data_IF_923862194674
#
_entry.id   IF_923862194674
#
_cell.length_a   1.000
_cell.length_b   1.000
_cell.length_c   1.000
_cell.angle_alpha   90.00
_cell.angle_beta   90.00
_cell.angle_gamma   90.00
#
_symmetry.space_group_name_H-M   'P 1'
#
loop_
_entity.id
_entity.type
_entity.pdbx_description
1 polymer ?
#
# COMPACT_ATOMS: atom_id res chain seq x y z
N UNK A 1 -20.67 6.44 -17.13
CA UNK A 1 -19.66 6.11 -18.37
C UNK A 1 -19.41 4.61 -17.68
N UNK A 2 -20.05 3.32 -18.48
CA UNK A 2 -19.52 2.35 -18.56
C UNK A 2 -17.97 2.63 -19.04
N UNK A 3 -16.81 2.67 -18.42
CA UNK A 3 -15.34 2.86 -18.97
C UNK A 3 -14.97 1.16 -19.39
N UNK A 4 -15.58 0.53 -20.38
CA UNK A 4 -14.85 -1.00 -20.90
C UNK A 4 -13.48 -1.02 -20.82
N UNK A 5 -13.06 -1.51 -19.97
CA UNK A 5 -12.01 -1.54 -19.05
C UNK A 5 -10.69 -2.11 -20.76
N UNK A 6 -9.54 -1.26 -20.79
CA UNK A 6 -9.09 -1.40 -22.26
C UNK A 6 -8.61 -2.47 -22.11
N UNK A 7 -8.71 -3.18 -23.33
CA UNK A 7 -7.68 -4.35 -23.35
C UNK A 7 -6.63 -4.49 -23.38
N UNK A 8 -5.81 -5.20 -22.65
CA UNK A 8 -4.34 -5.18 -22.02
C UNK A 8 -3.24 -5.27 -23.54
N UNK A 9 -2.56 -4.21 -23.44
CA UNK A 9 -1.63 -4.24 -24.53
C UNK A 9 -0.65 -5.05 -24.00
N UNK A 10 -0.16 -6.55 -25.15
CA UNK A 10 0.93 -7.08 -24.80
C UNK A 10 1.69 -6.93 -26.04
N UNK A 11 2.13 -5.56 -26.44
CA UNK A 11 3.41 -5.81 -27.44
C UNK A 11 4.64 -5.79 -26.88
N UNK A 12 5.75 -6.63 -27.36
CA UNK A 12 6.94 -6.73 -26.99
C UNK A 12 6.73 -7.60 -25.39
N UNK A 13 5.84 -8.18 -25.60
CA UNK A 13 5.62 -9.22 -24.41
C UNK A 13 5.90 -10.86 -25.03
N UNK A 14 6.93 -11.59 -24.46
CA UNK A 14 6.60 -12.98 -24.42
C UNK A 14 6.20 -13.54 -23.44
N UNK A 15 5.28 -14.53 -23.68
CA UNK A 15 4.94 -15.49 -22.61
C UNK A 15 5.22 -17.00 -22.91
N UNK A 16 5.20 -17.62 -22.46
CA UNK A 16 5.70 -19.50 -21.83
C UNK A 16 5.29 -19.72 -20.37
N UNK A 17 5.44 -21.13 -20.52
CA UNK A 17 5.07 -21.80 -19.27
C UNK A 17 6.66 -22.28 -19.04
N UNK A 18 7.13 -22.11 -17.83
CA UNK A 18 8.40 -22.67 -17.18
C UNK A 18 8.93 -23.93 -17.20
N UNK A 19 9.97 -23.95 -17.01
CA UNK A 19 10.34 -25.96 -16.13
C UNK A 19 9.35 -26.77 -15.17
N UNK A 20 8.72 -25.44 -14.62
CA UNK A 20 7.95 -26.15 -13.13
C UNK A 20 7.20 -25.87 -13.41
N UNK A 21 6.24 -25.80 -14.91
CA UNK A 21 4.85 -25.23 -14.32
C UNK A 21 4.37 -24.08 -15.03
N UNK A 22 5.08 -23.29 -14.22
CA UNK A 22 5.00 -21.62 -14.08
C UNK A 22 4.46 -20.35 -15.21
N UNK A 23 3.55 -20.09 -15.31
CA UNK A 23 2.83 -18.99 -16.52
C UNK A 23 4.19 -17.91 -16.37
N UNK A 24 5.29 -17.31 -17.28
CA UNK A 24 6.04 -16.57 -17.12
C UNK A 24 5.79 -15.74 -18.29
N UNK A 25 5.97 -14.41 -18.11
CA UNK A 25 6.33 -13.49 -19.01
C UNK A 25 7.68 -12.73 -18.89
N UNK A 26 8.31 -12.23 -20.28
CA UNK A 26 9.66 -11.56 -20.81
C UNK A 26 8.87 -10.40 -20.91
N UNK A 27 9.25 -9.39 -20.41
CA UNK A 27 9.71 -8.00 -20.61
C UNK A 27 11.01 -6.83 -20.71
N UNK A 28 11.83 -7.15 -22.03
CA UNK A 28 13.07 -6.56 -22.24
C UNK A 28 13.72 -7.89 -21.60
N UNK A 29 14.52 -6.59 -20.90
CA UNK A 29 15.71 -7.53 -19.10
C UNK A 29 15.07 -8.53 -18.33
N UNK A 30 13.57 -8.02 -17.95
CA UNK A 30 12.70 -8.28 -16.35
C UNK A 30 11.82 -9.41 -17.03
N UNK A 31 11.80 -10.76 -16.19
CA UNK A 31 10.93 -11.49 -16.23
C UNK A 31 9.76 -12.02 -14.98
N UNK A 32 8.92 -11.94 -15.68
CA UNK A 32 7.97 -12.00 -14.15
C UNK A 32 7.40 -13.64 -14.67
N UNK A 33 6.65 -14.19 -12.81
CA UNK A 33 6.27 -15.28 -12.60
C UNK A 33 5.46 -14.97 -11.98
N UNK A 34 4.16 -16.09 -12.07
CA UNK A 34 3.44 -16.38 -11.41
C UNK A 34 3.62 -17.71 -10.94
N UNK A 35 4.24 -17.46 -9.56
CA UNK A 35 4.37 -18.32 -8.67
C UNK A 35 3.14 -18.98 -7.56
N UNK A 36 3.58 -20.14 -6.76
CA UNK A 36 2.42 -20.90 -6.16
C UNK A 36 3.34 -21.14 -4.77
N UNK A 37 2.97 -20.66 -3.83
CA UNK A 37 3.76 -20.98 -2.28
C UNK A 37 3.24 -22.44 -2.03
N UNK A 38 3.58 -22.92 -0.92
CA UNK A 38 3.67 -24.00 -0.57
C UNK A 38 2.17 -23.79 0.32
N UNK A 39 1.41 -22.62 0.79
CA UNK A 39 0.15 -22.64 1.33
C UNK A 39 -1.12 -22.28 -0.24
N UNK A 40 -0.49 -22.33 -1.13
CA UNK A 40 -1.59 -22.48 -2.14
C UNK A 40 -1.34 -21.21 -2.89
N UNK A 41 -1.56 -19.74 -2.20
CA UNK A 41 -1.60 -18.77 -2.53
C UNK A 41 -0.87 -18.16 -4.33
N UNK A 42 -1.22 -17.76 -4.80
CA UNK A 42 -0.09 -17.55 -5.89
C UNK A 42 0.28 -15.80 -5.64
N UNK A 43 1.62 -15.51 -6.29
CA UNK A 43 1.83 -14.05 -5.79
C UNK A 43 2.92 -13.71 -7.05
N UNK A 44 3.38 -12.55 -7.65
CA UNK A 44 4.39 -12.18 -8.54
C UNK A 44 5.81 -12.07 -7.99
N UNK A 45 6.88 -12.97 -8.85
CA UNK A 45 7.78 -13.34 -8.82
C UNK A 45 8.27 -12.55 -9.86
N UNK A 46 10.03 -11.72 -9.58
CA UNK A 46 10.96 -11.28 -10.81
C UNK A 46 12.32 -12.12 -10.89
N UNK A 47 12.65 -11.97 -12.32
CA UNK A 47 13.99 -12.35 -12.42
C UNK A 47 14.55 -10.92 -13.46
N UNK A 48 15.85 -10.36 -13.14
CA UNK A 48 16.51 -9.93 -14.23
C UNK A 48 17.60 -10.04 -15.04
N UNK A 49 18.31 -9.70 -16.27
CA UNK A 49 18.76 -10.08 -17.21
C UNK A 49 19.28 -11.58 -17.28
N UNK A 50 17.76 -12.38 -17.36
CA UNK A 50 17.90 -13.75 -17.53
C UNK A 50 17.70 -13.94 -19.01
N UNK A 51 18.99 -14.37 -19.96
CA UNK A 51 18.78 -14.41 -21.42
C UNK A 51 18.10 -16.05 -21.60
N UNK A 52 18.38 -16.88 -20.87
CA UNK A 52 17.77 -18.39 -21.23
C UNK A 52 16.46 -18.31 -21.90
N UNK A 53 15.85 -19.12 -22.64
CA UNK A 53 14.49 -19.75 -22.80
C UNK A 53 13.45 -19.59 -21.85
N UNK A 54 12.30 -19.33 -21.86
CA UNK A 54 11.79 -19.10 -20.51
C UNK A 54 11.21 -20.66 -20.14
N UNK A 55 11.50 -21.57 -21.00
CA UNK A 55 10.51 -22.92 -20.68
C UNK A 55 11.79 -23.63 -19.94
N UNK A 56 12.70 -23.19 -19.69
CA UNK A 56 13.69 -23.69 -19.18
C UNK A 56 14.10 -23.05 -17.57
N UNK A 57 13.38 -22.15 -17.32
CA UNK A 57 13.05 -21.35 -16.16
C UNK A 57 12.81 -22.33 -15.49
N UNK A 58 12.90 -22.17 -13.88
CA UNK A 58 12.39 -22.85 -12.69
C UNK A 58 12.20 -21.91 -11.44
N UNK A 59 11.56 -22.25 -10.81
CA UNK A 59 11.60 -21.39 -9.17
C UNK A 59 13.00 -20.94 -8.52
N UNK A 60 13.42 -21.45 -8.65
CA UNK A 60 14.80 -21.19 -8.17
C UNK A 60 15.78 -19.68 -9.16
N UNK A 61 15.34 -19.21 -9.69
CA UNK A 61 15.45 -18.18 -11.16
C UNK A 61 14.90 -16.62 -10.53
N UNK A 62 13.61 -16.91 -9.82
CA UNK A 62 12.99 -15.81 -9.37
C UNK A 62 12.98 -15.49 -8.37
N UNK A 63 13.26 -14.33 -7.56
CA UNK A 63 13.56 -13.69 -6.49
C UNK A 63 11.72 -12.79 -6.37
N UNK A 64 11.86 -12.08 -4.77
CA UNK A 64 11.00 -10.99 -4.48
C UNK A 64 9.40 -11.77 -4.68
N UNK A 65 8.47 -10.68 -3.50
CA UNK A 65 7.22 -11.33 -4.10
C UNK A 65 6.54 -10.42 -4.15
N UNK A 66 5.97 -9.46 -5.10
CA UNK A 66 5.78 -8.66 -5.70
C UNK A 66 4.28 -8.17 -5.85
N UNK A 67 3.69 -8.85 -4.96
CA UNK A 67 1.99 -8.89 -4.67
C UNK A 67 1.41 -10.36 -4.53
N UNK A 68 0.26 -10.81 -4.25
CA UNK A 68 -0.51 -11.72 -4.59
C UNK A 68 -1.09 -11.42 -6.07
N UNK A 69 -1.49 -12.66 -6.51
CA UNK A 69 -2.17 -12.87 -7.86
C UNK A 69 -3.07 -13.82 -7.76
N UNK A 70 -4.53 -13.34 -8.23
CA UNK A 70 -5.28 -14.68 -7.70
C UNK A 70 -5.71 -15.72 -8.73
N UNK A 71 -5.26 -15.75 -10.34
CA UNK A 71 -5.29 -16.28 -11.04
C UNK A 71 -4.46 -15.81 -12.61
N UNK A 72 -4.26 -16.65 -13.39
CA UNK A 72 -3.87 -15.97 -14.73
C UNK A 72 -3.82 -14.98 -15.70
N UNK A 73 -5.13 -15.05 -15.36
CA UNK A 73 -6.27 -13.87 -16.31
C UNK A 73 -5.18 -12.30 -15.12
N UNK A 74 -5.47 -12.27 -14.05
CA UNK A 74 -4.62 -11.08 -12.98
C UNK A 74 -2.92 -11.07 -13.00
N UNK A 75 -2.41 -11.95 -13.60
CA UNK A 75 -0.97 -12.00 -14.30
C UNK A 75 -0.67 -11.93 -15.06
N UNK A 76 -0.98 -11.66 -16.21
CA UNK A 76 -1.52 -11.34 -17.32
C UNK A 76 -1.74 -9.85 -17.59
N UNK A 77 -2.46 -9.73 -16.58
CA UNK A 77 -2.78 -7.78 -16.33
C UNK A 77 -1.99 -7.29 -15.78
N UNK A 78 -0.92 -7.47 -14.76
CA UNK A 78 0.34 -7.29 -14.19
C UNK A 78 1.22 -6.94 -14.80
N UNK A 79 1.46 -8.07 -16.23
CA UNK A 79 2.27 -8.17 -17.39
C UNK A 79 2.56 -7.19 -18.04
N UNK A 80 0.99 -6.87 -18.41
CA UNK A 80 0.77 -5.92 -19.44
C UNK A 80 0.84 -4.35 -18.92
N UNK A 81 0.18 -4.17 -17.16
CA UNK A 81 0.66 -2.90 -16.66
C UNK A 81 2.32 -2.53 -16.65
N UNK A 82 2.85 -3.85 -16.48
CA UNK A 82 4.36 -3.78 -16.74
C UNK A 82 4.84 -2.96 -17.27
N UNK A 83 4.80 -4.05 -18.88
CA UNK A 83 5.17 -3.73 -19.98
C UNK A 83 4.71 -2.49 -20.40
N UNK A 84 3.57 -1.69 -20.36
CA UNK A 84 3.25 -0.34 -20.56
C UNK A 84 3.96 0.52 -19.80
N UNK A 85 4.12 0.54 -18.27
CA UNK A 85 4.99 1.22 -17.99
C UNK A 85 6.34 1.27 -18.34
N UNK A 86 6.99 0.09 -18.53
CA UNK A 86 8.47 -0.24 -18.89
C UNK A 86 8.37 0.92 -20.49
N UNK A 87 7.35 0.76 -21.51
CA UNK A 87 7.58 1.41 -22.99
C UNK A 87 7.18 2.95 -22.56
N UNK A 88 6.57 3.38 -21.40
CA UNK A 88 6.16 4.87 -21.28
C UNK A 88 7.41 5.58 -20.66
N UNK A 89 8.32 4.49 -19.66
CA UNK A 89 9.54 5.01 -19.15
C UNK A 89 10.25 5.12 -20.31
N UNK A 90 10.42 4.37 -21.32
CA UNK A 90 11.28 4.75 -22.50
C UNK A 90 11.42 6.03 -23.50
N UNK A 91 10.43 6.64 -23.16
CA UNK A 91 9.96 7.54 -23.77
C UNK A 91 10.27 8.53 -23.27
N UNK A 92 10.49 8.51 -21.70
CA UNK A 92 11.05 9.94 -20.81
C UNK A 92 12.48 9.43 -20.51
N UNK A 93 13.07 11.23 -21.45
CA UNK A 93 14.49 10.91 -21.12
C UNK A 93 14.68 11.50 -19.80
N UNK A 94 13.78 10.96 -18.85
CA UNK A 94 14.93 10.56 -17.18
C UNK A 94 16.30 10.43 -17.65
N UNK A 95 17.26 10.98 -16.81
CA UNK A 95 19.00 10.86 -16.60
C UNK A 95 19.31 10.35 -15.49
N UNK A 96 19.25 9.18 -15.14
CA UNK A 96 20.31 8.53 -13.42
C UNK A 96 21.36 9.49 -13.23
N UNK A 97 21.76 9.42 -12.73
CA UNK A 97 22.99 10.03 -12.01
C UNK A 97 23.54 10.21 -10.69
N UNK A 98 24.79 10.62 -10.34
CA UNK A 98 25.11 11.00 -8.63
C UNK A 98 25.33 12.33 -8.90
N UNK A 99 24.16 12.86 -7.85
CA UNK A 99 24.44 14.23 -7.66
C UNK A 99 24.94 13.90 -6.19
N UNK A 100 26.01 15.18 -5.96
CA UNK A 100 26.10 15.66 -4.64
C UNK A 100 25.14 16.22 -3.80
N UNK A 101 24.55 15.96 -3.27
CA UNK A 101 23.35 17.07 -2.38
C UNK A 101 23.02 16.67 -0.91
N UNK A 102 22.97 17.47 -0.15
CA UNK A 102 22.19 17.47 1.41
C UNK A 102 20.51 17.25 0.89
N UNK A 103 19.94 16.42 0.94
CA UNK A 103 18.90 16.23 1.31
C UNK A 103 18.18 16.17 2.45
N UNK A 104 17.15 16.19 3.02
CA UNK A 104 16.12 16.02 4.35
C UNK A 104 16.27 14.73 4.77
N UNK A 105 16.84 14.02 3.92
CA UNK A 105 17.01 12.42 4.63
C UNK A 105 18.59 12.09 4.44
N UNK A 106 19.22 12.92 4.38
CA UNK A 106 20.65 12.78 4.24
C UNK A 106 21.59 13.13 2.93
N UNK A 107 22.81 12.53 3.04
CA UNK A 107 23.46 12.78 1.37
C UNK A 107 22.69 11.78 0.41
N UNK A 108 22.20 12.61 -0.72
CA UNK A 108 22.20 11.77 -1.75
C UNK A 108 23.46 10.81 -2.57
N UNK A 109 22.60 9.76 -2.79
CA UNK A 109 23.53 8.68 -3.45
C UNK A 109 23.14 7.96 -4.81
N UNK A 110 22.13 8.97 -5.36
CA UNK A 110 21.56 8.65 -6.41
C UNK A 110 20.78 9.95 -6.79
N UNK A 111 20.14 10.63 -7.91
CA UNK A 111 19.37 11.45 -8.40
C UNK A 111 19.26 11.06 -9.63
N UNK A 112 18.03 10.88 -10.13
CA UNK A 112 16.91 11.28 -11.20
C UNK A 112 16.54 12.03 -11.54
N UNK A 113 17.08 13.13 -12.79
CA UNK A 113 16.27 14.00 -13.18
C UNK A 113 15.67 14.03 -14.35
N UNK A 114 14.16 13.96 -13.79
CA UNK A 114 12.71 14.48 -14.84
C UNK A 114 13.04 15.02 -15.72
N UNK A 115 13.10 16.77 -15.36
CA UNK A 115 13.02 17.90 -16.27
C UNK A 115 14.33 18.84 -15.50
N UNK A 116 14.45 20.06 -16.04
CA UNK A 116 14.98 21.52 -15.67
C UNK A 116 14.40 21.52 -14.62
N UNK A 117 14.75 21.93 -13.30
CA UNK A 117 14.07 21.58 -12.23
C UNK A 117 13.46 20.79 -10.83
N UNK A 118 13.28 19.60 -11.78
CA UNK A 118 12.90 18.70 -11.37
C UNK A 118 13.54 17.03 -10.71
N UNK A 119 13.96 16.93 -9.76
CA UNK A 119 14.98 15.99 -9.56
C UNK A 119 14.32 14.93 -8.23
N UNK A 120 14.55 13.59 -8.18
CA UNK A 120 14.28 13.02 -7.58
C UNK A 120 16.09 12.71 -6.98
N UNK A 121 16.04 12.54 -5.63
CA UNK A 121 17.07 11.78 -4.90
C UNK A 121 16.61 10.65 -4.11
N UNK A 122 17.85 9.83 -4.00
CA UNK A 122 17.48 8.76 -3.37
C UNK A 122 18.63 8.57 -2.31
N UNK A 123 18.75 8.35 -0.83
CA UNK A 123 19.60 8.33 -0.31
C UNK A 123 19.68 6.95 0.53
N UNK A 124 20.09 6.40 1.87
CA UNK A 124 20.76 5.37 2.07
C UNK A 124 19.21 4.58 2.99
N UNK A 125 18.35 5.44 2.95
CA UNK A 125 17.10 5.12 3.92
C UNK A 125 15.49 5.82 3.17
N UNK A 126 15.51 6.88 2.50
CA UNK A 126 14.15 7.61 1.81
C UNK A 126 14.83 7.99 0.79
N UNK A 127 13.88 9.45 0.27
CA UNK A 127 14.24 9.95 -0.64
C UNK A 127 12.97 10.61 -0.42
N UNK A 128 13.25 11.33 -1.94
CA UNK A 128 12.38 12.75 -2.79
C UNK A 128 12.91 13.43 -3.64
N UNK A 129 11.52 14.32 -4.04
CA UNK A 129 11.47 15.14 -4.78
C UNK A 129 12.04 16.67 -4.55
N UNK A 130 13.26 16.76 -5.40
CA UNK A 130 13.33 18.55 -4.86
C UNK A 130 12.69 19.10 -6.16
N UNK A 131 12.45 20.16 -6.06
CA UNK A 131 11.73 21.30 -6.85
C UNK A 131 12.53 22.23 -7.06
N UNK A 132 12.97 22.96 -8.25
CA UNK A 132 13.25 24.51 -8.30
C UNK A 132 12.20 25.36 -7.48
N UNK A 133 12.82 26.22 -7.24
CA UNK A 133 11.65 27.57 -6.73
C UNK A 133 10.23 27.87 -7.89
N UNK A 134 11.07 27.75 -9.38
CA UNK A 134 9.93 28.47 -10.48
C UNK A 134 8.74 26.85 -10.27
N UNK A 135 9.05 25.56 -10.18
CA UNK A 135 8.59 24.64 -10.36
C UNK A 135 7.80 24.11 -9.32
N UNK A 136 7.98 24.67 -8.32
CA UNK A 136 7.43 24.65 -6.81
C UNK A 136 6.29 26.01 -7.21
N UNK A 137 6.63 26.98 -7.44
CA UNK A 137 5.20 27.78 -8.04
C UNK A 137 4.19 27.66 -8.95
N UNK A 138 4.22 26.15 -9.77
CA UNK A 138 3.66 25.81 -10.51
C UNK A 138 2.74 24.50 -9.61
N UNK A 139 2.96 24.16 -8.98
CA UNK A 139 2.13 23.31 -8.01
C UNK A 139 0.93 23.69 -7.29
N UNK A 140 -0.21 23.11 -7.29
CA UNK A 140 -1.24 23.67 -6.78
C UNK A 140 -1.42 23.98 -5.67
N UNK A 141 -1.63 25.32 -5.30
CA UNK A 141 -1.87 26.54 -4.01
C UNK A 141 -1.97 25.49 -2.36
N UNK A 142 -3.39 24.39 -2.98
CA UNK A 142 -3.60 24.01 -1.61
C UNK A 142 -2.43 22.41 -1.57
N UNK A 143 -1.41 22.18 -2.21
CA UNK A 143 -0.68 20.73 -2.25
C UNK A 143 0.77 21.57 -1.78
N UNK A 144 1.42 22.76 -2.53
CA UNK A 144 2.49 23.14 -2.31
C UNK A 144 2.90 23.13 -1.07
N UNK A 145 4.33 22.70 -0.95
CA UNK A 145 4.84 22.95 0.14
C UNK A 145 5.71 24.36 0.82
N UNK A 146 5.97 24.81 1.33
CA UNK A 146 7.07 26.15 1.64
C UNK A 146 8.43 25.44 1.74
N UNK A 147 8.61 24.37 2.06
CA UNK A 147 9.89 23.63 1.51
C UNK A 147 10.10 23.31 -0.32
N UNK A 148 11.24 22.75 -0.66
CA UNK A 148 11.57 22.76 -1.81
C UNK A 148 11.52 21.44 -1.91
N UNK A 149 11.05 20.91 -0.92
CA UNK A 149 10.83 19.07 -0.90
C UNK A 149 9.82 18.33 -0.67
N UNK A 150 9.68 17.32 -1.40
CA UNK A 150 8.57 16.44 -1.94
C UNK A 150 8.87 15.46 -1.38
N UNK A 151 8.44 14.32 -0.02
CA UNK A 151 8.99 12.82 0.20
C UNK A 151 8.45 12.03 -0.31
N UNK A 152 9.42 10.58 -0.70
CA UNK A 152 9.11 9.66 -1.53
C UNK A 152 7.88 8.96 -1.49
N UNK A 153 7.05 8.40 -0.03
CA UNK A 153 6.05 7.88 0.05
C UNK A 153 4.67 8.32 -0.68
N UNK A 154 4.40 9.78 0.12
CA UNK A 154 3.29 10.29 0.04
C UNK A 154 3.50 11.22 -1.09
N UNK A 155 4.32 11.90 -0.70
CA UNK A 155 4.36 13.96 -1.39
C UNK A 155 4.85 13.74 -3.00
N UNK A 156 5.28 12.55 -3.17
CA UNK A 156 5.71 12.60 -4.45
C UNK A 156 4.61 12.51 -5.58
N UNK A 157 3.54 11.80 -4.99
CA UNK A 157 2.01 12.31 -5.68
C UNK A 157 1.66 13.76 -6.39
N UNK A 158 2.34 14.90 -5.51
CA UNK A 158 2.06 16.07 -6.00
C UNK A 158 3.01 16.69 -7.03
N UNK A 159 4.11 15.90 -6.75
CA UNK A 159 5.29 16.77 -7.93
C UNK A 159 4.16 15.82 -9.56
N UNK A 160 4.01 14.48 -9.50
CA UNK A 160 3.39 13.44 -10.21
C UNK A 160 2.07 14.52 -10.83
N UNK A 161 1.08 15.25 -10.34
CA UNK A 161 -0.24 15.66 -10.60
C UNK A 161 0.57 17.10 -10.94
N UNK A 162 1.31 17.81 -10.89
CA UNK A 162 1.30 19.16 -11.11
C UNK A 162 2.48 18.42 -12.48
N UNK A 163 2.87 18.10 -12.74
CA UNK A 163 4.11 17.65 -14.05
C UNK A 163 3.95 16.46 -14.68
N UNK A 164 2.31 15.93 -15.02
CA UNK A 164 2.15 14.77 -15.34
C UNK A 164 2.76 14.22 -16.35
N UNK A 165 3.46 15.16 -17.98
CA UNK A 165 3.99 14.79 -18.40
C UNK A 165 5.62 14.37 -18.34
N UNK A 166 6.09 14.37 -17.14
CA UNK A 166 7.28 13.68 -16.53
C UNK A 166 6.92 12.29 -16.23
N UNK A 167 5.71 12.00 -16.37
CA UNK A 167 5.00 10.61 -15.40
C UNK A 167 4.81 9.45 -16.57
N UNK A 168 4.88 8.63 -16.20
CA UNK A 168 4.17 7.20 -17.13
C UNK A 168 2.53 7.41 -16.58
N UNK A 169 1.54 6.65 -17.37
CA UNK A 169 0.45 6.59 -16.91
C UNK A 169 0.43 5.83 -15.62
N UNK A 170 1.17 4.67 -15.17
CA UNK A 170 0.66 4.02 -14.31
C UNK A 170 1.08 4.50 -13.02
N UNK A 171 2.32 5.14 -13.27
CA UNK A 171 2.60 6.25 -11.82
C UNK A 171 2.09 7.61 -11.83
N UNK A 172 1.25 8.20 -13.05
CA UNK A 172 0.16 9.06 -12.99
C UNK A 172 -1.18 8.85 -12.11
N UNK A 173 -1.29 7.63 -12.49
CA UNK A 173 -2.67 6.62 -11.17
C UNK A 173 -2.37 6.63 -10.19
N UNK A 174 -1.15 5.72 -9.39
CA UNK A 174 -0.72 6.08 -9.01
C UNK A 174 -1.05 6.95 -7.78
N UNK A 175 -0.15 7.97 -8.32
CA UNK A 175 -0.58 9.22 -7.79
C UNK A 175 -1.58 9.69 -7.34
N UNK A 176 -2.57 9.64 -8.50
CA UNK A 176 -4.24 9.88 -8.38
C UNK A 176 -4.28 9.32 -7.33
N UNK A 177 -4.38 8.09 -6.78
CA UNK A 177 -4.62 7.11 -6.07
C UNK A 177 -4.19 7.51 -4.47
N UNK A 178 -2.52 8.01 -4.64
CA UNK A 178 -1.87 8.62 -3.22
C UNK A 178 -2.49 9.66 -2.87
N UNK A 179 -3.22 10.72 -3.61
CA UNK A 179 -3.73 12.00 -3.19
C UNK A 179 -5.00 11.74 -2.70
N UNK A 180 -5.44 11.40 -3.76
CA UNK A 180 -7.17 10.94 -2.72
C UNK A 180 -6.89 9.85 -1.86
N UNK A 181 -6.16 9.23 -1.30
CA UNK A 181 -5.91 8.24 -0.11
C UNK A 181 -5.03 9.43 1.28
N UNK A 182 -4.40 10.09 0.47
CA UNK A 182 -3.63 10.95 1.58
C UNK A 182 -4.20 12.66 1.98
N UNK A 183 -4.69 13.09 1.10
CA UNK A 183 -5.96 14.37 1.43
C UNK A 183 -6.74 14.37 0.68
N UNK A 184 -7.69 13.68 1.09
CA UNK A 184 -9.09 13.73 -0.32
C UNK A 184 -9.71 14.83 0.31
N UNK A 185 -9.51 15.65 1.07
CA UNK A 185 -10.34 17.07 1.03
C UNK A 185 -9.82 18.09 0.25
N UNK A 186 -8.62 18.09 -0.05
CA UNK A 186 -7.70 18.57 -1.28
C UNK A 186 -8.12 18.18 -2.42
N UNK A 187 -8.14 16.78 -2.86
CA UNK A 187 -8.57 16.74 -4.14
C UNK A 187 -9.93 16.73 -4.06
N UNK A 188 -10.65 16.60 -3.64
CA UNK A 188 -12.46 17.28 -3.61
C UNK A 188 -12.59 19.19 -3.75
N UNK A 189 -11.66 19.61 -3.10
CA UNK A 189 -11.59 21.08 -3.73
C UNK A 189 -10.93 21.34 -4.83
N UNK A 190 -9.76 20.43 -5.27
CA UNK A 190 -9.54 20.70 -6.89
C UNK A 190 -10.49 20.19 -7.64
N UNK A 191 -11.03 19.21 -7.63
CA UNK A 191 -11.92 18.46 -8.92
C UNK A 191 -12.86 19.00 -8.56
N UNK A 192 -13.54 19.92 -7.39
CA UNK A 192 -14.34 20.35 -7.46
C UNK A 192 -15.64 19.17 -7.36
N UNK A 193 -16.03 17.78 -6.85
CA UNK A 193 -16.51 16.61 -6.74
C UNK A 193 -16.29 15.95 -5.52
N UNK A 194 -17.13 15.22 -5.04
CA UNK A 194 -16.72 14.19 -4.09
C UNK A 194 -16.44 13.14 -3.75
N UNK A 195 -15.50 12.30 -3.02
CA UNK A 195 -15.66 11.06 -3.78
C UNK A 195 -16.41 10.30 -2.39
N UNK A 196 -16.40 9.12 -3.23
CA UNK A 196 -18.19 8.06 -2.95
C UNK A 196 -16.90 7.08 -2.01
N UNK A 197 -17.51 5.87 -1.32
CA UNK A 197 -17.28 5.02 -0.42
C UNK A 197 -17.01 4.78 -1.35
N UNK A 198 -15.35 3.85 -0.58
CA UNK A 198 -14.22 3.32 -1.28
C UNK A 198 -13.09 4.28 -2.24
N UNK A 199 -13.74 5.50 -2.42
CA UNK A 199 -12.60 6.17 -3.24
C UNK A 199 -11.46 6.65 -2.28
N UNK A 200 -11.64 6.19 -1.30
CA UNK A 200 -10.92 7.23 -0.32
C UNK A 200 -10.66 6.58 1.14
N UNK A 201 -9.65 5.77 1.14
CA UNK A 201 -9.72 4.96 2.66
C UNK A 201 -9.74 5.58 3.77
N UNK A 202 -9.29 6.95 3.72
CA UNK A 202 -8.88 8.28 4.46
C UNK A 202 -10.26 8.73 5.19
N UNK A 203 -11.19 8.47 4.29
CA UNK A 203 -12.30 9.58 4.16
C UNK A 203 -13.42 7.97 4.49
N UNK A 204 -13.32 6.79 4.03
CA UNK A 204 -14.06 5.56 4.61
C UNK A 204 -13.10 5.58 5.99
N UNK A 205 -12.11 5.65 6.35
CA UNK A 205 -11.60 5.42 7.59
C UNK A 205 -12.26 6.25 8.83
N UNK A 206 -12.33 7.71 8.53
CA UNK A 206 -12.59 8.48 9.38
C UNK A 206 -14.44 8.57 9.15
N UNK A 207 -15.36 7.85 8.12
CA UNK A 207 -16.54 7.58 8.24
C UNK A 207 -16.79 6.61 9.06
N UNK A 208 -16.02 5.68 9.22
CA UNK A 208 -16.16 4.32 9.80
C UNK A 208 -16.21 4.78 11.66
N UNK A 209 -14.92 5.08 11.29
CA UNK A 209 -14.77 5.92 13.10
C UNK A 209 -15.66 6.54 13.82
N UNK A 210 -16.50 7.69 12.94
CA UNK A 210 -17.08 7.95 13.34
C UNK A 210 -18.95 7.73 13.56
N UNK A 211 -19.28 6.70 12.79
CA UNK A 211 -20.00 5.58 13.26
C UNK A 211 -20.04 5.02 14.09
N UNK A 212 -18.65 4.52 14.62
CA UNK A 212 -18.32 3.44 15.73
C UNK A 212 -17.73 4.32 16.84
N UNK A 213 -18.09 5.52 16.97
CA UNK A 213 -17.01 6.93 17.99
C UNK A 213 -17.92 6.28 19.29
N UNK A 214 -18.64 5.31 19.54
CA UNK A 214 -19.13 4.96 20.87
C UNK A 214 -18.76 2.99 21.19
N UNK A 215 -18.60 2.88 20.03
CA UNK A 215 -18.29 1.10 19.93
C UNK A 215 -17.08 0.95 20.39
N UNK A 216 -16.80 -0.37 20.81
CA UNK A 216 -16.03 -1.27 21.55
C UNK A 216 -15.24 -1.04 19.66
N UNK A 217 -14.10 -1.20 19.63
CA UNK A 217 -13.38 -1.73 18.07
C UNK A 217 -12.30 -2.06 18.18
N UNK A 218 -12.11 -3.88 18.02
CA UNK A 218 -10.98 -4.38 18.15
C UNK A 218 -9.38 -3.73 17.72
N UNK A 219 -8.76 -3.83 18.88
CA UNK A 219 -7.02 -3.25 18.54
C UNK A 219 -6.07 -4.66 18.32
N UNK A 220 -6.40 -5.39 19.02
CA UNK A 220 -5.30 -6.30 19.71
C UNK A 220 -6.11 -8.01 19.36
N UNK A 221 -5.69 -8.85 18.48
CA UNK A 221 -6.25 -10.28 19.07
C UNK A 221 -5.30 -11.71 19.06
N UNK A 222 -5.96 -12.17 19.85
CA UNK A 222 -4.77 -13.81 19.99
C UNK A 222 -6.02 -15.01 19.37
N UNK A 223 -5.40 -15.81 19.15
CA UNK A 223 -6.07 -17.20 19.64
C UNK A 223 -6.37 -17.96 20.78
N UNK A 224 -7.40 -17.71 21.72
CA UNK A 224 -7.45 -18.22 23.06
C UNK A 224 -7.03 -19.61 23.08
N UNK A 225 -6.08 -19.79 24.07
CA UNK A 225 -5.26 -21.29 24.02
C UNK A 225 -6.57 -21.81 25.20
N UNK A 226 -7.13 -20.94 25.87
CA UNK A 226 -7.82 -21.55 27.20
C UNK A 226 -9.26 -22.01 26.84
N UNK A 227 -10.02 -21.33 26.01
CA UNK A 227 -11.33 -20.99 24.67
C UNK A 227 -11.17 -22.11 23.47
N UNK A 228 -11.13 -23.14 23.30
CA UNK A 228 -11.45 -23.53 21.67
C UNK A 228 -12.27 -22.91 20.65
N UNK A 229 -11.48 -22.80 19.66
CA UNK A 229 -12.23 -22.13 18.71
C UNK A 229 -12.55 -20.26 19.10
N UNK A 230 -12.32 -19.84 20.19
CA UNK A 230 -12.67 -18.54 20.28
C UNK A 230 -11.17 -17.62 19.85
N UNK A 231 -11.48 -16.49 19.49
CA UNK A 231 -10.15 -15.58 19.42
C UNK A 231 -10.43 -14.66 20.82
N UNK A 232 -9.14 -14.22 21.57
CA UNK A 232 -9.55 -13.91 22.71
C UNK A 232 -9.18 -11.78 22.15
N UNK A 233 -10.22 -10.90 22.17
CA UNK A 233 -9.29 -10.01 21.42
C UNK A 233 -9.77 -8.85 22.67
N UNK A 234 -8.66 -7.51 22.50
CA UNK A 234 -8.76 -6.37 23.28
C UNK A 234 -9.16 -5.29 22.23
N UNK A 235 -10.52 -5.13 22.43
CA UNK A 235 -11.37 -3.49 22.35
C UNK A 235 -10.97 -2.36 23.05
N UNK A 236 -10.46 -0.75 22.41
CA UNK A 236 -11.13 0.15 22.76
C UNK A 236 -12.08 0.97 22.27
N UNK A 237 -12.81 1.54 22.74
CA UNK A 237 -13.95 2.90 22.27
C UNK A 237 -13.00 3.46 21.24
N UNK A 238 -13.64 3.37 20.18
CA UNK A 238 -13.07 4.19 18.97
C UNK A 238 -12.57 5.04 19.01
N UNK A 239 -13.29 6.56 19.68
CA UNK A 239 -13.04 7.76 19.73
C UNK A 239 -11.55 8.13 20.66
N UNK A 240 -11.32 7.05 21.29
CA UNK A 240 -9.95 7.41 22.39
C UNK A 240 -8.57 7.09 21.17
N UNK A 241 -8.97 6.30 20.14
CA UNK A 241 -7.59 5.63 19.17
C UNK A 241 -6.45 6.95 19.43
N UNK A 242 -6.85 8.04 19.59
CA UNK A 242 -5.94 9.23 19.18
C UNK A 242 -4.49 9.76 20.27
N UNK A 243 -5.31 9.21 20.90
CA UNK A 243 -4.84 9.76 22.53
C UNK A 243 -3.31 8.89 22.40
N UNK A 244 -1.92 8.62 22.23
CA UNK A 244 -0.75 8.01 22.60
C UNK A 244 -0.08 7.71 24.01
N UNK A 245 -0.90 8.33 24.78
CA UNK A 245 -0.82 8.17 26.13
C UNK A 245 -1.83 7.24 26.79
N UNK A 246 -1.66 6.45 28.37
CA UNK A 246 -2.14 5.85 29.44
C UNK A 246 -3.48 5.98 29.46
N UNK A 247 -4.75 6.59 28.78
CA UNK A 247 -6.03 6.64 28.61
C UNK A 247 -6.77 5.63 27.97
N UNK A 248 -5.72 5.17 26.95
CA UNK A 248 -6.62 4.15 26.19
C UNK A 248 -6.27 3.06 26.58
N UNK A 249 -6.04 2.56 27.46
CA UNK A 249 -5.56 1.34 28.78
C UNK A 249 -6.25 1.34 29.83
N UNK A 250 -7.12 2.42 30.11
CA UNK A 250 -8.23 1.98 31.47
C UNK A 250 -9.19 1.93 30.67
N UNK A 251 -9.56 1.89 29.26
CA UNK A 251 -10.49 1.96 28.85
C UNK A 251 -10.29 0.33 27.60
N UNK A 252 -9.25 -0.18 28.07
CA UNK A 252 -9.15 -1.57 27.04
C UNK A 252 -10.13 -2.58 27.84
N UNK A 253 -11.37 -2.87 27.11
CA UNK A 253 -11.62 -4.39 27.34
C UNK A 253 -11.74 -5.34 26.69
N UNK A 254 -11.54 -6.46 27.29
CA UNK A 254 -11.47 -8.17 26.81
C UNK A 254 -12.45 -8.64 26.50
N UNK A 255 -12.24 -9.35 24.86
CA UNK A 255 -13.89 -10.14 24.92
C UNK A 255 -13.21 -11.35 23.95
N UNK A 256 -14.32 -12.69 24.36
CA UNK A 256 -14.55 -13.73 23.65
C UNK A 256 -15.25 -13.76 22.34
N UNK A 257 -14.43 -13.66 21.22
CA UNK A 257 -15.32 -13.75 20.07
C UNK A 257 -15.05 -15.03 19.30
N UNK A 258 -16.01 -15.71 18.53
CA UNK A 258 -16.20 -17.29 17.64
C UNK A 258 -15.23 -16.72 16.65
N UNK A 259 -14.19 -17.54 16.67
CA UNK A 259 -12.67 -17.18 15.64
C UNK A 259 -12.97 -17.01 14.15
N UNK A 260 -13.96 -17.64 13.54
CA UNK A 260 -14.59 -17.94 12.30
C UNK A 260 -15.57 -16.32 12.36
N UNK A 261 -16.05 -15.60 13.02
CA UNK A 261 -16.68 -14.60 12.92
C UNK A 261 -15.60 -13.31 12.94
N UNK A 262 -14.94 -13.59 13.80
CA UNK A 262 -13.51 -12.50 13.57
C UNK A 262 -12.74 -12.62 13.02
N UNK A 263 -12.73 -13.66 11.80
CA UNK A 263 -11.97 -13.76 10.63
C UNK A 263 -12.34 -12.58 10.19
N UNK A 264 -13.42 -12.85 9.59
CA UNK A 264 -14.43 -11.93 8.39
C UNK A 264 -14.46 -10.49 8.76
N UNK A 265 -14.02 -10.13 10.05
CA UNK A 265 -13.56 -9.00 10.24
C UNK A 265 -13.37 -7.54 8.87
N UNK A 266 -14.28 -6.61 8.62
CA UNK A 266 -13.93 -5.52 7.51
C UNK A 266 -12.65 -5.07 7.76
N UNK A 267 -12.38 -4.04 6.45
CA UNK A 267 -11.07 -3.13 6.63
C UNK A 267 -10.63 -2.71 7.92
N UNK A 268 -11.51 -2.10 8.28
CA UNK A 268 -11.04 -0.99 9.45
C UNK A 268 -11.02 -1.96 10.74
N UNK A 269 -11.60 -3.29 10.80
CA UNK A 269 -10.95 -3.77 12.03
C UNK A 269 -12.67 -4.48 12.42
N UNK A 270 -12.52 -5.47 13.65
CA UNK A 270 -13.70 -6.14 14.19
C UNK A 270 -14.59 -4.91 14.99
N UNK A 271 -15.75 -4.56 15.20
CA UNK A 271 -16.70 -4.14 15.86
C UNK A 271 -17.57 -4.95 16.86
N UNK A 272 -17.39 -5.11 18.60
CA UNK A 272 -17.61 -5.19 19.27
C UNK A 272 -19.04 -5.21 19.21
N UNK A 273 -20.33 -5.86 19.61
CA UNK A 273 -21.70 -6.23 19.60
C UNK A 273 -21.72 -6.96 21.26
N UNK A 274 -21.98 -5.63 21.89
CA UNK A 274 -22.22 -6.09 23.37
C UNK A 274 -23.28 -7.15 23.45
N UNK A 275 -24.21 -7.04 22.59
CA UNK A 275 -25.27 -8.03 23.31
C UNK A 275 -25.06 -9.89 22.95
N UNK A 276 -23.66 -9.56 21.84
CA UNK A 276 -23.46 -11.01 21.07
C UNK A 276 -21.89 -11.64 21.44
N UNK A 277 -20.93 -10.36 22.27
CA UNK A 277 -19.81 -10.78 22.70
C UNK A 277 -19.51 -10.29 24.29
N UNK A 278 -19.34 -11.14 25.01
CA UNK A 278 -19.83 -11.00 26.52
C UNK A 278 -17.74 -10.64 26.56
N UNK A 279 -17.89 -9.80 27.47
CA UNK A 279 -16.61 -9.36 28.35
C UNK A 279 -16.06 -10.77 28.96
N UNK A 280 -14.50 -10.78 28.80
CA UNK A 280 -13.62 -11.83 29.00
C UNK A 280 -12.88 -11.57 30.47
N UNK A 281 -12.95 -11.46 31.67
CA UNK A 281 -12.44 -11.53 32.63
C UNK A 281 -11.21 -12.73 32.79
N UNK A 282 -11.55 -13.70 32.31
CA UNK A 282 -10.53 -14.84 32.91
C UNK A 282 -9.18 -14.78 32.34
N UNK A 283 -8.49 -15.97 32.64
CA UNK A 283 -7.14 -16.34 32.13
C UNK A 283 -6.98 -15.79 31.20
N UNK A 284 -5.82 -15.04 30.22
CA UNK A 284 -5.46 -14.31 28.92
C UNK A 284 -4.52 -15.19 28.48
N UNK A 285 -4.31 -15.46 27.17
CA UNK A 285 -3.23 -15.88 26.31
C UNK A 285 -2.53 -14.94 25.85
N UNK A 286 -2.61 -13.61 26.60
CA UNK A 286 -1.53 -12.40 25.82
C UNK A 286 -1.28 -12.70 27.05
N UNK A 287 0.63 -12.86 26.51
CA UNK A 287 2.21 -12.97 27.61
C UNK A 287 1.47 -11.43 28.04
N UNK A 288 1.93 -11.38 29.50
CA UNK A 288 2.47 -10.43 30.38
C UNK A 288 0.93 -10.04 31.04
N UNK A 289 -0.36 -9.87 30.25
CA UNK A 289 -1.42 -9.53 30.90
C UNK A 289 -1.80 -10.25 32.13
N UNK A 290 -1.71 -9.59 33.32
CA UNK A 290 -1.66 -9.91 34.75
C UNK A 290 -3.07 -9.55 35.08
N UNK A 291 -4.12 -10.28 34.99
CA UNK A 291 -5.76 -10.05 35.77
C UNK A 291 -5.32 -9.16 37.03
N UNK A 292 -5.96 -7.57 36.80
CA UNK A 292 -5.63 -6.54 37.80
C UNK A 292 -6.83 -6.96 38.63
N UNK A 293 -6.89 -8.11 39.45
CA UNK A 293 -8.15 -8.17 40.11
C UNK A 293 -8.97 -7.12 40.73
N UNK A 294 -9.88 -7.07 41.18
CA UNK A 294 -10.54 -6.02 41.91
C UNK A 294 -9.75 -6.25 43.38
N UNK A 295 -9.70 -5.26 43.42
CA UNK A 295 -9.64 -5.06 45.38
C UNK A 295 -10.49 -4.51 46.06
N UNK A 296 -11.14 -5.13 46.86
CA UNK A 296 -12.22 -4.89 48.13
C UNK A 296 -12.49 -3.04 48.46
#
# INVERSE_FOLDING_TARGET
MNIVAPTPDFSGVEFATSADGMPVARIDDLVLAMVTSHSGFAFLASAVAVRRPLAELTRADFFGHDGRVANEAEFRMRVAETAGHKHDLAKLNRVQTRMSASTPWGGSQMAVVYAEGVVAHSTAGHGGFHLSSDRNAKVHPLLRKDTLWYEEDCEWAIVAISFPDLFTDCERSMAEKTIRNTWPDVWEKIHGCSLAEGESWAKDRRAFDQRHASDYVVTSAIFSDKNPGMTEVVAVVAGDRGAGDRKAWDNERRFLVPSDEYARRGRFGFVIDPDRHAEYHGPSSFLGWRSRGIGS
#
